data_IF_322116612292
#
_entry.id   IF_322116612292
#
_cell.length_a   1.000
_cell.length_b   1.000
_cell.length_c   1.000
_cell.angle_alpha   90.00
_cell.angle_beta   90.00
_cell.angle_gamma   90.00
#
_symmetry.space_group_name_H-M   'P 1'
#
loop_
_entity.id
_entity.type
_entity.pdbx_description
1 polymer ?
#
# COMPACT_ATOMS: atom_id res chain seq x y z
N UNK A 1 -3.33 2.76 22.97
CA UNK A 1 -3.57 2.79 22.25
C UNK A 1 -2.40 2.02 20.80
N UNK A 2 -1.73 2.85 20.67
CA UNK A 2 -0.75 2.31 19.65
C UNK A 2 -0.25 1.00 19.37
N UNK A 3 -0.33 0.46 20.85
CA UNK A 3 0.02 -1.57 21.02
C UNK A 3 -1.19 -2.53 20.34
N UNK A 4 -2.39 -1.53 20.61
CA UNK A 4 -3.96 -2.25 19.80
C UNK A 4 -3.83 -2.52 18.63
N UNK A 5 -3.42 -1.69 17.60
CA UNK A 5 -3.13 -1.46 16.34
C UNK A 5 -2.01 -2.81 15.89
N UNK A 6 -1.23 -2.92 16.33
CA UNK A 6 0.00 -3.95 16.10
C UNK A 6 -0.38 -5.72 16.09
N UNK A 7 -1.89 -5.69 17.22
CA UNK A 7 -2.02 -7.36 17.34
C UNK A 7 -3.22 -7.34 17.42
N UNK A 8 -4.17 -6.63 16.97
CA UNK A 8 -5.71 -7.39 16.74
C UNK A 8 -6.08 -7.27 15.68
N UNK A 9 -6.29 -8.49 14.39
CA UNK A 9 -6.68 -8.04 13.62
C UNK A 9 -5.88 -8.14 12.35
N UNK A 10 -5.33 -8.73 11.95
CA UNK A 10 -4.56 -8.93 11.01
C UNK A 10 -5.51 -9.47 10.00
N UNK A 11 -6.20 -10.60 10.21
CA UNK A 11 -7.34 -11.41 9.33
C UNK A 11 -8.24 -10.46 8.86
N UNK A 12 -8.86 -9.47 9.36
CA UNK A 12 -10.24 -7.57 9.19
C UNK A 12 -9.03 -7.32 8.18
N UNK A 13 -7.81 -6.91 8.34
CA UNK A 13 -7.37 -6.25 7.19
C UNK A 13 -7.05 -6.27 6.41
N UNK A 14 -6.64 -8.18 6.18
CA UNK A 14 -6.23 -8.96 4.69
C UNK A 14 -7.77 -8.87 3.90
N UNK A 15 -8.70 -9.01 5.12
CA UNK A 15 -9.62 -9.36 3.80
C UNK A 15 -10.13 -8.43 3.57
N UNK A 16 -10.01 -6.94 4.63
CA UNK A 16 -10.59 -5.12 3.43
C UNK A 16 -9.76 -5.39 2.20
N UNK A 17 -8.31 -5.47 2.10
CA UNK A 17 -7.33 -5.35 1.32
C UNK A 17 -7.91 -6.24 0.13
N UNK A 18 -7.80 -7.40 0.22
CA UNK A 18 -8.37 -8.62 -0.51
C UNK A 18 -9.60 -8.17 -1.55
N UNK A 19 -10.68 -7.67 -0.77
CA UNK A 19 -12.42 -6.62 -1.03
C UNK A 19 -11.49 -5.93 -2.30
N UNK A 20 -11.03 -4.57 -1.60
CA UNK A 20 -10.68 -3.82 -2.36
C UNK A 20 -9.87 -3.94 -3.84
N UNK A 21 -8.85 -4.90 -3.23
CA UNK A 21 -8.06 -5.58 -5.03
C UNK A 21 -8.91 -6.02 -5.83
N UNK A 22 -9.89 -7.02 -5.38
CA UNK A 22 -11.01 -7.50 -5.85
C UNK A 22 -11.96 -6.10 -6.78
N UNK A 23 -12.37 -5.72 -6.63
CA UNK A 23 -13.11 -4.34 -6.34
C UNK A 23 -12.88 -3.62 -7.58
N UNK A 24 -11.31 -3.25 -7.17
CA UNK A 24 -10.25 -2.09 -8.24
C UNK A 24 -9.49 -3.20 -9.24
N UNK A 25 -9.47 -4.10 -9.16
CA UNK A 25 -8.57 -5.09 -10.08
C UNK A 25 -7.49 -4.90 -10.52
N UNK A 26 -7.08 -4.67 -8.99
CA UNK A 26 -5.64 -4.32 -8.69
C UNK A 26 -5.23 -5.94 -8.05
N UNK A 27 -4.17 -6.75 -9.24
CA UNK A 27 -3.75 -7.68 -8.93
C UNK A 27 -2.47 -7.90 -7.70
N UNK A 28 -2.12 -6.76 -7.44
CA UNK A 28 -1.09 -6.57 -6.24
C UNK A 28 -1.70 -5.35 -5.02
N UNK A 29 -1.71 -5.71 -3.99
CA UNK A 29 -2.08 -5.47 -2.45
C UNK A 29 -0.87 -5.08 -1.35
N UNK A 30 -0.66 -3.91 -0.54
CA UNK A 30 0.17 -4.31 0.55
C UNK A 30 -0.18 -3.42 1.42
N UNK A 31 0.09 -3.60 2.74
CA UNK A 31 -0.28 -2.49 3.87
C UNK A 31 1.41 -2.13 4.49
N UNK A 32 1.61 -0.91 4.90
CA UNK A 32 2.58 -0.16 5.06
C UNK A 32 2.13 0.39 6.53
N UNK A 33 3.16 0.34 7.52
CA UNK A 33 2.79 0.97 9.09
C UNK A 33 3.58 1.99 9.66
N UNK A 34 3.20 3.43 9.66
CA UNK A 34 4.01 3.90 10.72
C UNK A 34 4.79 3.21 11.76
N UNK A 35 6.38 3.29 12.06
CA UNK A 35 6.87 3.30 13.35
C UNK A 35 7.78 4.43 13.73
N UNK A 36 6.62 4.75 14.70
CA UNK A 36 7.02 6.39 15.15
C UNK A 36 8.19 6.27 16.15
N UNK A 37 8.82 4.99 16.72
CA UNK A 37 10.35 5.23 17.34
C UNK A 37 11.12 5.37 16.65
N UNK A 38 11.25 4.95 15.39
CA UNK A 38 12.37 5.24 14.22
C UNK A 38 12.39 6.09 13.51
N UNK A 39 11.37 6.53 12.86
CA UNK A 39 11.23 7.36 11.89
C UNK A 39 10.94 6.54 10.17
N UNK A 40 10.28 5.48 10.49
CA UNK A 40 10.62 4.25 9.38
C UNK A 40 8.80 3.96 8.97
N UNK A 41 8.82 3.51 7.85
CA UNK A 41 7.78 2.93 7.51
C UNK A 41 8.06 1.48 7.31
N UNK A 42 7.30 0.11 7.79
CA UNK A 42 7.11 -1.34 7.85
C UNK A 42 6.46 -1.93 7.03
N UNK A 43 6.79 -2.56 6.14
CA UNK A 43 5.50 -3.82 4.86
C UNK A 43 5.09 -4.63 6.05
N UNK A 44 3.90 -4.74 6.05
CA UNK A 44 2.84 -5.58 6.99
C UNK A 44 3.23 -6.91 6.11
N UNK A 45 2.75 -8.16 6.76
CA UNK A 45 2.64 -9.31 5.77
C UNK A 45 1.29 -10.01 5.90
N UNK A 46 0.64 -8.66 5.84
CA UNK A 46 -0.79 -9.09 5.52
C UNK A 46 -0.90 -8.39 3.57
N UNK A 47 -0.90 -8.98 2.62
CA UNK A 47 -0.60 -8.53 1.53
C UNK A 47 -2.15 -9.45 0.62
N UNK A 48 -2.27 -9.47 -0.43
CA UNK A 48 -3.06 -9.36 -1.21
C UNK A 48 -2.24 -9.66 -2.83
N UNK A 49 -2.14 -11.27 -3.30
CA UNK A 49 -1.62 -10.89 -4.70
C UNK A 49 -2.93 -12.41 -5.79
N UNK A 50 -3.34 -11.69 -6.72
CA UNK A 50 -4.52 -12.22 -7.51
C UNK A 50 -3.76 -13.62 -8.23
N UNK A 51 -4.79 -14.76 -8.26
CA UNK A 51 -3.90 -15.73 -8.56
C UNK A 51 -4.51 -15.74 -10.70
N UNK A 52 -3.44 -15.24 -10.99
CA UNK A 52 -3.74 -14.53 -12.22
C UNK A 52 -2.03 -14.83 -13.12
N UNK A 53 -1.50 -14.61 -14.12
CA UNK A 53 -0.73 -14.53 -15.12
C UNK A 53 0.38 -14.00 -14.85
N UNK A 54 0.59 -12.89 -13.39
CA UNK A 54 1.44 -12.18 -13.33
C UNK A 54 1.79 -12.98 -11.37
N UNK A 55 1.00 -13.86 -10.74
CA UNK A 55 1.15 -14.33 -9.46
C UNK A 55 2.64 -14.72 -9.32
N UNK A 56 3.51 -15.47 -10.16
CA UNK A 56 5.00 -15.55 -9.33
C UNK A 56 5.60 -14.51 -9.46
N UNK A 57 5.47 -13.33 -10.18
CA UNK A 57 6.42 -12.37 -10.38
C UNK A 57 5.79 -11.01 -9.08
N UNK A 58 4.51 -11.25 -8.72
CA UNK A 58 4.30 -10.78 -7.75
C UNK A 58 4.47 -10.88 -6.29
N UNK A 59 4.48 -12.23 -6.10
CA UNK A 59 5.28 -13.17 -5.18
C UNK A 59 6.88 -12.91 -4.92
N UNK A 60 7.12 -12.89 -5.94
CA UNK A 60 8.52 -12.27 -6.00
C UNK A 60 8.93 -10.97 -5.65
N UNK A 61 8.06 -9.62 -6.59
CA UNK A 61 8.22 -8.73 -5.57
C UNK A 61 8.43 -8.58 -4.52
N UNK A 62 6.87 -9.20 -3.64
CA UNK A 62 6.46 -8.79 -2.14
C UNK A 62 7.19 -9.11 -1.19
N UNK A 63 8.51 -10.65 -1.92
CA UNK A 63 9.54 -11.32 -1.00
C UNK A 63 10.35 -10.72 -1.30
N UNK A 64 10.61 -10.12 -1.96
CA UNK A 64 12.38 -8.83 -2.61
C UNK A 64 11.75 -7.42 -1.66
N UNK A 65 10.04 -7.35 -1.54
CA UNK A 65 9.98 -6.05 -0.53
C UNK A 65 10.13 -6.04 0.70
N UNK A 66 10.25 -7.12 1.18
CA UNK A 66 10.06 -7.14 2.56
C UNK A 66 12.11 -7.20 3.55
N UNK A 67 12.95 -6.65 2.44
CA UNK A 67 14.18 -6.56 2.59
C UNK A 67 14.25 -5.13 2.59
N UNK A 68 13.23 -4.18 1.94
CA UNK A 68 13.32 -2.65 2.37
C UNK A 68 12.74 -2.44 3.53
N UNK A 69 13.87 -1.61 4.45
CA UNK A 69 13.82 -0.21 5.32
C UNK A 69 13.55 1.14 4.58
N UNK A 70 12.16 1.71 4.73
CA UNK A 70 11.85 2.76 4.16
C UNK A 70 11.89 3.87 5.29
N UNK A 71 12.26 4.92 5.36
CA UNK A 71 11.80 6.20 6.14
C UNK A 71 10.95 7.10 5.37
N UNK A 72 10.24 7.65 6.50
CA UNK A 72 8.73 8.40 5.77
C UNK A 72 9.39 9.36 5.18
N UNK A 73 9.15 9.42 3.95
CA UNK A 73 9.58 10.48 3.30
C UNK A 73 9.94 9.86 2.07
N UNK A 74 10.19 8.81 1.99
CA UNK A 74 11.27 7.60 1.15
C UNK A 74 9.84 6.69 0.33
N UNK A 75 10.83 6.86 -1.21
CA UNK A 75 9.59 6.04 -2.11
C UNK A 75 8.43 6.57 -1.84
N UNK A 76 7.23 5.58 -2.35
CA UNK A 76 5.53 6.13 -2.58
C UNK A 76 4.90 5.86 -1.50
N UNK A 77 5.48 4.56 -0.16
CA UNK A 77 3.84 5.00 1.03
C UNK A 77 4.81 5.90 1.74
N UNK A 78 5.93 6.59 1.91
CA UNK A 78 6.62 7.31 2.45
C UNK A 78 6.51 9.15 2.16
N UNK A 79 6.25 8.84 0.64
CA UNK A 79 5.61 10.00 0.54
C UNK A 79 3.99 10.60 0.88
N UNK A 80 3.20 9.28 0.39
CA UNK A 80 2.15 9.15 1.03
C UNK A 80 1.90 9.62 2.48
N UNK A 81 2.96 8.98 3.02
CA UNK A 81 2.80 9.40 4.45
C UNK A 81 3.00 10.67 5.27
N UNK A 82 3.86 11.00 4.77
CA UNK A 82 4.55 13.00 4.71
C UNK A 82 3.14 13.78 4.31
N UNK A 83 2.84 13.60 2.77
CA UNK A 83 1.69 14.66 2.63
C UNK A 83 0.24 14.18 2.91
N UNK A 84 -0.18 13.28 3.15
CA UNK A 84 -1.30 12.72 3.76
C UNK A 84 -2.19 12.47 2.73
N UNK A 85 -1.96 12.96 1.52
CA UNK A 85 -2.54 12.92 0.43
C UNK A 85 -2.67 11.11 -0.54
N UNK A 86 -3.11 10.75 -1.39
CA UNK A 86 -3.31 9.73 -2.48
C UNK A 86 -2.18 9.88 -3.49
N UNK A 87 -1.40 8.87 -3.92
CA UNK A 87 -0.42 9.14 -4.74
C UNK A 87 -0.01 8.18 -5.99
N UNK A 88 -0.30 8.38 -7.05
CA UNK A 88 -0.55 7.40 -8.21
C UNK A 88 1.22 7.59 -9.26
N UNK A 89 1.87 6.88 -9.68
CA UNK A 89 2.89 6.35 -10.23
C UNK A 89 2.52 4.98 -11.42
N UNK A 90 2.88 6.17 -12.51
CA UNK A 90 2.46 5.14 -13.89
C UNK A 90 3.31 4.24 -14.38
N UNK A 91 4.82 4.48 -14.28
CA UNK A 91 5.86 3.56 -14.22
C UNK A 91 6.73 3.61 -12.73
N UNK A 92 6.36 2.64 -11.95
CA UNK A 92 7.21 2.77 -11.01
C UNK A 92 8.86 1.94 -11.44
N UNK A 93 8.87 1.68 -12.07
CA UNK A 93 10.10 0.41 -12.88
C UNK A 93 11.16 1.67 -13.67
N UNK A 94 10.64 2.68 -13.77
CA UNK A 94 11.35 3.16 -14.49
C UNK A 94 12.06 5.22 -13.70
N UNK A 95 11.30 4.82 -12.48
CA UNK A 95 11.44 5.43 -11.21
C UNK A 95 12.80 6.12 -11.65
N UNK A 96 13.50 7.18 -11.60
CA UNK A 96 14.60 7.63 -11.76
C UNK A 96 15.61 7.89 -10.41
N UNK A 97 15.09 8.29 -9.78
CA UNK A 97 15.57 8.29 -8.25
C UNK A 97 15.45 7.42 -6.97
N UNK A 98 16.03 7.13 -6.15
CA UNK A 98 16.10 6.07 -5.36
C UNK A 98 14.91 6.75 -4.26
N UNK A 99 15.02 8.05 -4.21
CA UNK A 99 14.00 8.83 -3.07
C UNK A 99 12.24 9.14 -4.22
N UNK A 100 12.35 8.17 -5.58
CA UNK A 100 10.96 8.38 -6.37
C UNK A 100 10.43 6.77 -5.56
N UNK A 101 11.54 6.08 -6.01
CA UNK A 101 10.80 4.84 -5.42
C UNK A 101 12.04 3.51 -5.60
N UNK A 102 12.64 3.47 -3.99
CA UNK A 102 13.67 2.20 -3.82
C UNK A 102 13.72 0.81 -4.08
N UNK A 103 12.59 0.65 -4.60
CA UNK A 103 12.33 -1.16 -5.32
C UNK A 103 12.00 -1.02 -6.81
N UNK A 104 12.28 0.08 -7.58
CA UNK A 104 11.90 0.25 -9.10
C UNK A 104 12.81 -1.22 -9.81
N UNK A 105 13.58 -1.31 -9.49
CA UNK A 105 14.65 -2.54 -9.82
C UNK A 105 14.09 -3.96 -10.04
N UNK A 106 13.85 -4.22 -8.92
CA UNK A 106 12.79 -5.47 -8.21
C UNK A 106 11.86 -5.10 -9.37
N UNK A 107 10.96 -4.01 -8.67
CA UNK A 107 9.60 -3.79 -10.07
C UNK A 107 9.95 -4.07 -11.52
N UNK A 108 10.92 -3.83 -11.98
CA UNK A 108 11.54 -3.89 -13.23
C UNK A 108 11.50 -5.45 -13.67
N UNK A 109 12.20 -6.19 -12.83
CA UNK A 109 12.28 -7.56 -13.03
C UNK A 109 11.35 -8.00 -12.91
N UNK A 110 10.28 -7.83 -12.24
CA UNK A 110 8.75 -8.54 -11.88
C UNK A 110 8.05 -8.41 -12.71
N UNK A 111 8.05 -6.91 -13.74
CA UNK A 111 7.18 -6.27 -14.69
C UNK A 111 5.86 -5.32 -14.03
N UNK A 112 6.31 -5.16 -12.98
CA UNK A 112 5.23 -4.46 -11.88
C UNK A 112 5.67 -2.69 -12.71
N UNK A 113 4.49 -1.87 -12.69
CA UNK A 113 4.64 -0.94 -13.90
C UNK A 113 3.83 0.17 -12.72
N UNK A 114 2.56 -0.26 -12.76
CA UNK A 114 1.46 1.02 -11.83
C UNK A 114 1.74 0.38 -10.64
N UNK A 115 1.85 1.85 -9.70
CA UNK A 115 1.69 1.82 -8.43
C UNK A 115 0.51 2.77 -7.83
N UNK A 116 0.06 2.71 -7.02
CA UNK A 116 -1.14 3.87 -6.44
C UNK A 116 -1.00 2.97 -4.26
N UNK A 117 -0.76 4.33 -3.75
CA UNK A 117 -0.93 4.50 -2.57
C UNK A 117 -1.96 5.26 -2.38
N UNK A 118 -2.22 5.26 -1.04
CA UNK A 118 -3.70 5.84 -0.34
C UNK A 118 -3.23 5.51 1.03
N UNK A 119 -3.15 6.92 1.99
CA UNK A 119 -3.23 7.15 3.25
C UNK A 119 -5.17 6.90 3.84
N UNK A 120 -4.44 5.37 4.56
CA UNK A 120 -5.95 5.60 5.88
C UNK A 120 -5.47 6.51 7.25
N UNK A 121 -6.15 7.06 7.55
CA UNK A 121 -6.30 7.77 8.56
C UNK A 121 -7.49 8.51 9.78
N UNK A 122 -7.00 8.26 10.81
CA UNK A 122 -7.88 8.71 11.81
C UNK A 122 -7.80 10.14 12.45
N UNK A 123 -8.96 10.66 12.21
CA UNK A 123 -8.38 12.32 12.19
C UNK A 123 -7.47 13.27 11.19
N UNK A 124 -6.28 13.30 11.71
CA UNK A 124 -5.45 13.71 11.14
C UNK A 124 -4.18 13.01 11.52
N UNK A 125 -4.06 11.83 11.90
CA UNK A 125 -2.86 11.02 12.61
C UNK A 125 -3.02 9.28 10.94
N UNK A 126 -1.81 9.43 10.28
CA UNK A 126 -2.02 8.12 9.42
C UNK A 126 -1.71 7.13 10.69
N UNK A 127 -2.69 6.03 10.46
CA UNK A 127 -2.20 4.65 10.73
C UNK A 127 -1.54 4.03 9.95
N UNK A 128 -1.79 3.94 8.49
CA UNK A 128 -1.04 2.99 7.55
C UNK A 128 -1.47 3.55 5.92
N UNK A 129 -0.65 2.70 5.32
CA UNK A 129 -0.57 3.34 3.50
C UNK A 129 -1.13 2.05 3.05
N UNK A 130 -2.01 1.87 2.41
CA UNK A 130 -2.20 0.77 1.38
C UNK A 130 -1.94 1.22 0.44
N UNK A 131 -1.05 0.23 -0.21
CA UNK A 131 -0.20 0.23 -1.90
C UNK A 131 -0.59 -0.92 -2.73
N UNK A 132 -1.01 -0.37 -3.90
CA UNK A 132 -1.88 -1.45 -4.73
C UNK A 132 -0.81 -0.66 -6.36
N UNK A 133 -0.56 -2.60 -6.97
CA UNK A 133 0.31 -2.31 -8.34
C UNK A 133 -0.38 -3.24 -8.99
N UNK A 134 0.16 -3.13 -10.04
CA UNK A 134 -0.11 -3.95 -11.29
C UNK A 134 1.04 -4.09 -12.50
N UNK A 135 0.97 -5.14 -13.18
CA UNK A 135 1.99 -4.93 -14.37
C UNK A 135 1.66 -4.26 -15.45
N UNK A 136 0.43 -3.79 -15.63
CA UNK A 136 -0.08 -3.19 -16.66
C UNK A 136 0.35 -1.42 -16.25
N UNK A 137 0.70 -0.84 -17.22
CA UNK A 137 0.80 0.60 -17.32
C UNK A 137 -0.63 0.95 -17.37
N UNK A 138 -1.33 1.52 -15.61
CA UNK A 138 -2.59 1.71 -15.71
C UNK A 138 -2.90 3.65 -16.01
N UNK A 139 -3.61 3.69 -16.82
CA UNK A 139 -3.91 5.40 -16.44
C UNK A 139 -4.82 5.84 -15.23
N UNK A 140 -4.51 7.22 -14.07
CA UNK A 140 -5.47 7.27 -13.50
C UNK A 140 -6.46 6.88 -13.76
N UNK A 141 -7.52 6.32 -12.89
CA UNK A 141 -9.06 6.05 -13.25
C UNK A 141 -9.96 6.18 -12.27
N UNK A 142 -11.31 6.50 -12.35
CA UNK A 142 -12.42 6.83 -11.77
C UNK A 142 -12.71 5.93 -10.21
N UNK A 143 -12.15 4.94 -10.70
CA UNK A 143 -12.16 3.36 -9.88
C UNK A 143 -11.52 3.33 -8.58
N UNK A 144 -9.63 4.15 -9.09
CA UNK A 144 -9.03 4.77 -7.93
C UNK A 144 -9.30 5.74 -7.02
N UNK A 145 -10.25 6.70 -7.46
CA UNK A 145 -10.42 7.80 -6.95
C UNK A 145 -11.42 7.04 -5.67
N UNK A 146 -12.63 6.16 -6.12
CA UNK A 146 -13.41 6.03 -5.73
C UNK A 146 -13.00 4.97 -4.39
N UNK A 147 -11.48 4.35 -4.56
CA UNK A 147 -10.87 3.25 -4.19
C UNK A 147 -10.65 4.25 -2.47
N UNK A 148 -9.74 5.43 -3.05
CA UNK A 148 -9.34 6.62 -1.91
C UNK A 148 -10.42 7.02 -1.36
N UNK A 149 -11.51 7.18 -1.70
CA UNK A 149 -12.73 7.44 -0.79
C UNK A 149 -13.03 6.90 -0.25
N UNK A 150 -13.41 5.34 -0.83
CA UNK A 150 -13.47 4.55 -0.03
C UNK A 150 -13.18 3.88 1.50
N UNK A 151 -11.55 4.10 1.59
CA UNK A 151 -10.93 4.03 2.38
C UNK A 151 -10.69 5.24 3.06
N UNK A 152 -10.87 6.46 2.71
CA UNK A 152 -10.39 7.99 3.85
C UNK A 152 -12.41 7.57 4.24
N UNK A 153 -13.23 7.17 3.67
CA UNK A 153 -14.66 7.00 4.36
C UNK A 153 -15.10 6.28 5.41
N UNK A 154 -14.35 5.40 5.10
CA UNK A 154 -13.95 4.49 6.64
C UNK A 154 -13.37 4.37 7.47
N UNK A 155 -12.17 4.68 7.13
CA UNK A 155 -11.34 4.99 8.23
C UNK A 155 -11.48 6.41 9.14
N UNK A 156 -12.47 7.37 8.69
CA UNK A 156 -12.99 8.04 9.62
C UNK A 156 -14.23 7.68 10.46
N UNK A 157 -14.61 6.60 10.15
CA UNK A 157 -15.51 6.00 10.88
C UNK A 157 -15.23 5.32 12.13
N UNK A 158 -15.34 5.98 13.68
CA UNK A 158 -15.05 4.67 14.40
C UNK A 158 -15.48 3.63 14.80
N UNK A 159 -16.27 2.70 14.18
CA UNK A 159 -16.68 1.83 14.16
C UNK A 159 -15.66 0.35 13.84
N UNK A 160 -14.69 0.86 13.20
CA UNK A 160 -13.80 -0.58 12.53
C UNK A 160 -13.43 -1.12 13.83
N UNK A 161 -12.88 0.02 14.62
CA UNK A 161 -11.99 -0.51 15.97
C UNK A 161 -12.52 -0.94 17.31
N UNK A 162 -13.63 -0.51 17.19
CA UNK A 162 -14.13 -0.85 19.08
C UNK A 162 -15.48 -1.99 19.18
N UNK A 163 -15.76 -3.38 18.01
CA UNK A 163 -16.30 -3.92 18.27
C UNK A 163 -15.89 -5.65 17.66
N UNK A 164 -15.21 -5.89 19.02
CA UNK A 164 -14.66 -7.38 19.45
C UNK A 164 -13.99 -7.61 20.45
#
# INVERSE_FOLDING_TARGET
MKNLIKNKSSDNLKLILNKICQLTNFPYGEIWFPNDENNFIELSSNYYIANDIHQYDLELFYECSQEFIMSKGEGLPGRVFLNQKPEWMLDVSSAESEDSFLRNTIAGVCGVKTGFAVPVKIEKEVLMIMVFFTCELRSYSAECLALADLVIKHSTSKVYFDNN
#
